data_IF_796077861272
#
_entry.id   IF_796077861272
#
_cell.length_a   1.000
_cell.length_b   1.000
_cell.length_c   1.000
_cell.angle_alpha   90.00
_cell.angle_beta   90.00
_cell.angle_gamma   90.00
#
_symmetry.space_group_name_H-M   'P 1'
#
loop_
_entity.id
_entity.type
_entity.pdbx_description
1 polymer ?
#
# COMPACT_ATOMS: atom_id res chain seq x y z
N UNK A 1 86.07 -56.18 27.24
CA UNK A 1 85.74 -54.41 26.91
C UNK A 1 85.49 -54.32 25.58
N UNK A 2 84.55 -54.25 25.12
CA UNK A 2 84.02 -53.86 23.81
C UNK A 2 82.91 -52.52 23.80
N UNK A 3 83.78 -51.99 22.95
CA UNK A 3 83.12 -50.26 22.45
C UNK A 3 82.64 -50.52 21.65
N UNK A 4 81.09 -49.95 22.03
CA UNK A 4 80.36 -50.03 20.63
C UNK A 4 80.57 -48.58 19.70
N UNK A 5 81.07 -48.39 18.48
CA UNK A 5 80.48 -47.89 17.74
C UNK A 5 79.23 -46.64 17.43
N UNK A 6 79.07 -45.97 18.18
CA UNK A 6 77.85 -45.09 17.17
C UNK A 6 77.72 -44.53 16.16
N UNK A 7 76.54 -45.03 15.32
CA UNK A 7 76.37 -44.71 13.82
C UNK A 7 75.91 -43.19 14.34
N UNK A 8 76.40 -42.53 13.07
CA UNK A 8 75.85 -41.42 12.92
C UNK A 8 74.30 -41.36 12.25
N UNK A 9 73.00 -40.90 12.82
CA UNK A 9 72.06 -40.65 11.94
C UNK A 9 71.92 -39.83 11.16
N UNK A 10 71.72 -39.80 9.81
CA UNK A 10 72.02 -39.19 8.24
C UNK A 10 70.23 -38.68 8.28
N UNK A 11 69.36 -37.98 9.03
CA UNK A 11 68.19 -37.48 9.22
C UNK A 11 67.92 -36.90 8.09
N UNK A 12 68.29 -36.50 7.27
CA UNK A 12 67.70 -35.89 6.13
C UNK A 12 68.91 -35.95 4.35
N UNK A 13 68.50 -36.33 3.72
CA UNK A 13 68.77 -36.61 2.35
C UNK A 13 69.08 -35.04 1.94
N UNK A 14 70.45 -34.08 1.34
CA UNK A 14 69.92 -33.44 0.58
C UNK A 14 68.95 -32.93 0.03
N UNK A 15 68.88 -34.02 -1.08
CA UNK A 15 67.65 -34.31 -2.11
C UNK A 15 66.25 -33.92 -1.51
N UNK A 16 65.94 -34.23 -0.73
CA UNK A 16 64.76 -33.94 0.48
C UNK A 16 64.87 -32.58 0.46
N UNK A 17 65.77 -32.43 1.02
CA UNK A 17 65.56 -30.52 1.57
C UNK A 17 65.23 -29.83 -0.09
N UNK A 18 66.29 -30.15 -1.09
CA UNK A 18 66.09 -29.53 -2.42
C UNK A 18 64.78 -29.73 -2.71
N UNK A 19 63.72 -30.60 -2.81
CA UNK A 19 62.72 -30.99 -3.04
C UNK A 19 61.47 -29.85 -2.31
N UNK A 20 61.84 -29.81 -0.98
CA UNK A 20 60.90 -28.95 0.01
C UNK A 20 61.00 -27.60 -0.05
N UNK A 21 62.35 -26.93 -0.77
CA UNK A 21 62.76 -25.79 -0.82
C UNK A 21 61.87 -25.63 -2.03
N UNK A 22 62.37 -26.32 -3.64
CA UNK A 22 61.71 -26.09 -4.59
C UNK A 22 60.10 -26.17 -4.33
N UNK A 23 59.70 -26.70 -3.73
CA UNK A 23 57.71 -27.05 -3.60
C UNK A 23 57.81 -25.72 -2.96
N UNK A 24 58.29 -25.13 -1.81
CA UNK A 24 58.06 -24.16 -1.13
C UNK A 24 58.35 -22.55 -1.62
N UNK A 25 59.16 -22.92 -2.41
CA UNK A 25 59.07 -21.94 -3.63
C UNK A 25 58.43 -21.66 -4.31
N UNK A 26 57.61 -22.55 -5.25
CA UNK A 26 56.44 -22.70 -5.57
C UNK A 26 55.44 -21.88 -5.24
N UNK A 27 55.22 -22.26 -4.21
CA UNK A 27 53.96 -22.25 -3.69
C UNK A 27 54.04 -20.46 -3.36
N UNK A 28 54.96 -20.19 -2.99
CA UNK A 28 55.28 -18.83 -2.44
C UNK A 28 55.13 -17.73 -4.10
N UNK A 29 56.16 -18.21 -5.08
CA UNK A 29 55.41 -17.74 -6.53
C UNK A 29 54.41 -17.68 -6.58
N UNK A 30 53.56 -18.66 -6.88
CA UNK A 30 51.62 -18.83 -6.56
C UNK A 30 51.19 -17.64 -5.64
N UNK A 31 51.83 -18.01 -4.53
CA UNK A 31 50.86 -16.86 -3.75
C UNK A 31 51.13 -15.45 -4.04
N UNK A 32 52.37 -14.87 -4.33
CA UNK A 32 52.89 -13.50 -4.80
C UNK A 32 52.04 -13.36 -6.21
N UNK A 33 52.18 -13.97 -6.90
CA UNK A 33 51.18 -13.56 -8.63
C UNK A 33 49.11 -13.39 -8.12
N UNK A 34 49.59 -14.20 -7.02
CA UNK A 34 47.51 -14.61 -7.15
C UNK A 34 47.16 -13.27 -6.08
N UNK A 35 48.16 -13.15 -5.32
CA UNK A 35 48.30 -11.78 -4.67
C UNK A 35 48.11 -10.54 -5.13
N UNK A 36 49.23 -10.39 -6.41
CA UNK A 36 49.68 -9.31 -7.24
C UNK A 36 48.44 -8.94 -8.13
N UNK A 37 47.98 -10.04 -8.60
CA UNK A 37 46.73 -9.98 -9.47
C UNK A 37 45.29 -9.15 -9.25
N UNK A 38 45.01 -9.57 -7.21
CA UNK A 38 44.07 -9.32 -6.94
C UNK A 38 44.38 -8.33 -6.44
N UNK A 39 45.18 -7.07 -6.30
CA UNK A 39 45.76 -5.80 -5.64
C UNK A 39 45.17 -4.84 -7.08
N UNK A 40 45.65 -5.37 -8.19
CA UNK A 40 45.74 -4.93 -9.36
C UNK A 40 44.05 -4.59 -10.20
N UNK A 41 43.48 -5.99 -9.89
CA UNK A 41 41.84 -5.89 -9.94
C UNK A 41 41.09 -5.00 -8.75
N UNK A 42 41.41 -4.72 -7.99
CA UNK A 42 40.75 -3.98 -6.83
C UNK A 42 41.13 -2.69 -7.18
N UNK A 43 41.81 -2.16 -7.08
CA UNK A 43 42.19 -0.94 -7.64
C UNK A 43 41.71 -0.72 -8.90
N UNK A 44 41.49 -1.35 -10.01
CA UNK A 44 40.82 -1.32 -11.16
C UNK A 44 39.25 -0.99 -10.89
N UNK A 45 39.26 -1.64 -10.46
CA UNK A 45 37.28 -2.07 -10.16
C UNK A 45 37.03 -0.45 -8.60
N UNK A 46 38.06 -0.10 -8.28
CA UNK A 46 37.94 1.09 -7.49
C UNK A 46 38.02 2.37 -8.16
N UNK A 47 38.86 2.42 -9.02
CA UNK A 47 39.34 3.59 -9.96
C UNK A 47 38.25 3.71 -10.82
N UNK A 48 37.81 2.97 -11.68
CA UNK A 48 36.13 2.59 -12.53
C UNK A 48 35.05 3.14 -11.55
N UNK A 49 34.67 2.87 -10.28
CA UNK A 49 33.89 2.95 -9.62
C UNK A 49 33.75 4.58 -9.06
N UNK A 50 34.78 5.02 -9.08
CA UNK A 50 35.01 5.84 -8.44
C UNK A 50 34.63 7.09 -9.64
N UNK A 51 35.21 6.68 -10.49
CA UNK A 51 35.21 7.54 -12.05
C UNK A 51 33.45 7.26 -12.28
N UNK A 52 32.72 6.23 -12.28
CA UNK A 52 31.25 6.59 -12.09
C UNK A 52 30.46 7.57 -11.62
N UNK A 53 30.93 7.45 -10.27
CA UNK A 53 30.15 8.10 -9.06
C UNK A 53 30.49 9.45 -9.10
N UNK A 54 32.09 9.79 -9.56
CA UNK A 54 32.16 11.26 -10.52
C UNK A 54 31.45 12.02 -11.36
N UNK A 55 31.36 10.82 -12.37
CA UNK A 55 30.81 11.24 -13.57
C UNK A 55 28.84 11.37 -13.62
N UNK A 56 28.07 10.62 -11.90
CA UNK A 56 27.27 10.85 -11.80
C UNK A 56 27.07 11.97 -10.69
N UNK A 57 27.60 12.53 -10.22
CA UNK A 57 27.72 13.58 -9.30
C UNK A 57 27.73 14.67 -10.08
N UNK A 58 28.43 14.94 -11.28
CA UNK A 58 28.58 15.70 -12.11
C UNK A 58 27.26 16.33 -13.10
N UNK A 59 26.51 15.10 -13.22
CA UNK A 59 25.37 14.52 -14.03
C UNK A 59 24.28 15.09 -13.02
N UNK A 60 24.11 14.79 -11.88
CA UNK A 60 23.20 15.45 -11.22
C UNK A 60 23.28 16.67 -10.23
N UNK A 61 24.50 17.18 -10.27
CA UNK A 61 24.47 18.91 -10.39
C UNK A 61 24.15 20.03 -10.99
N UNK A 62 24.48 19.28 -12.66
CA UNK A 62 23.97 19.79 -13.74
C UNK A 62 22.56 19.84 -13.74
N UNK A 63 22.03 18.45 -13.54
CA UNK A 63 20.08 18.86 -13.72
C UNK A 63 19.77 19.50 -12.40
N UNK A 64 20.43 19.55 -11.19
CA UNK A 64 19.66 20.34 -10.46
C UNK A 64 20.33 21.55 -10.89
N UNK A 65 21.10 22.59 -11.81
CA UNK A 65 21.05 23.62 -11.90
C UNK A 65 20.41 24.23 -13.06
N UNK A 66 19.92 22.45 -14.08
CA UNK A 66 18.75 23.11 -14.97
C UNK A 66 17.43 23.08 -14.51
N UNK A 67 16.95 22.03 -13.39
CA UNK A 67 15.63 22.47 -12.68
C UNK A 67 15.56 23.34 -12.01
N UNK A 68 16.80 24.15 -11.17
CA UNK A 68 16.83 25.96 -11.09
C UNK A 68 16.48 27.03 -11.58
N UNK A 69 16.97 26.52 -12.89
CA UNK A 69 16.81 27.99 -13.76
C UNK A 69 15.52 27.37 -14.72
N UNK A 70 14.47 26.11 -14.86
CA UNK A 70 13.15 26.27 -15.03
C UNK A 70 12.43 26.54 -13.93
N UNK A 71 12.58 26.36 -12.79
CA UNK A 71 11.79 26.85 -11.77
C UNK A 71 12.05 28.30 -11.92
N UNK A 72 12.95 29.02 -11.57
CA UNK A 72 13.04 30.63 -11.68
C UNK A 72 12.42 30.99 -12.86
N UNK A 73 12.73 30.50 -14.41
CA UNK A 73 11.87 30.58 -15.48
C UNK A 73 10.22 30.83 -15.13
N UNK A 74 9.86 29.75 -15.09
CA UNK A 74 8.28 29.51 -14.03
C UNK A 74 7.68 30.36 -13.14
N UNK A 75 8.40 30.81 -12.28
CA UNK A 75 8.29 31.86 -11.59
C UNK A 75 7.81 33.03 -12.14
N UNK A 76 9.00 33.36 -12.75
CA UNK A 76 8.92 34.53 -13.92
C UNK A 76 7.84 35.05 -14.26
N UNK A 77 7.52 33.44 -15.39
CA UNK A 77 6.20 33.69 -16.28
C UNK A 77 5.01 33.55 -15.40
N UNK A 78 4.78 33.33 -14.57
CA UNK A 78 3.80 32.89 -13.29
C UNK A 78 3.60 35.14 -13.03
N UNK A 79 4.62 35.05 -12.82
CA UNK A 79 4.55 36.93 -12.27
C UNK A 79 3.88 37.72 -13.55
N UNK A 80 4.64 37.28 -14.53
CA UNK A 80 4.66 38.09 -15.86
C UNK A 80 3.05 38.05 -16.08
N UNK A 81 2.43 36.29 -15.87
CA UNK A 81 0.71 36.34 -16.24
C UNK A 81 0.13 37.04 -15.22
N UNK A 82 0.24 36.90 -14.08
CA UNK A 82 -0.26 37.58 -12.56
C UNK A 82 -0.63 38.93 -12.67
N UNK A 83 0.68 39.94 -13.14
CA UNK A 83 0.45 40.87 -14.03
C UNK A 83 -0.46 41.50 -14.99
N UNK A 84 -0.54 40.73 -16.18
CA UNK A 84 -1.28 40.63 -17.28
C UNK A 84 -2.90 40.26 -17.11
N UNK A 85 -2.95 39.34 -16.14
CA UNK A 85 -4.76 38.80 -15.49
C UNK A 85 -5.16 40.13 -14.61
N UNK A 86 -4.37 40.83 -13.41
CA UNK A 86 -4.12 41.78 -13.14
C UNK A 86 -4.88 43.00 -13.59
N UNK A 87 -4.09 43.33 -14.80
CA UNK A 87 -4.29 44.42 -15.42
C UNK A 87 -5.19 44.60 -16.27
N UNK A 88 -6.18 43.52 -17.11
CA UNK A 88 -7.35 43.19 -17.66
C UNK A 88 -8.42 43.07 -17.10
N UNK A 89 -8.55 42.36 -15.45
CA UNK A 89 -9.48 42.68 -14.44
C UNK A 89 -9.77 43.54 -14.27
N UNK A 90 -8.46 44.85 -14.34
CA UNK A 90 -9.20 46.27 -13.61
C UNK A 90 -10.28 47.15 -14.58
N UNK A 91 -10.36 46.99 -15.70
CA UNK A 91 -11.18 47.92 -16.04
C UNK A 91 -12.47 47.37 -16.87
N UNK A 92 -12.90 46.00 -17.13
CA UNK A 92 -13.83 46.17 -17.90
C UNK A 92 -14.72 44.70 -17.23
N UNK A 93 -14.21 44.34 -16.31
CA UNK A 93 -14.53 42.71 -15.60
C UNK A 93 -16.02 43.23 -14.66
N UNK A 94 -15.77 44.21 -13.87
CA UNK A 94 -16.80 44.43 -12.40
C UNK A 94 -18.48 44.82 -12.83
N UNK A 95 -18.65 45.61 -13.85
CA UNK A 95 -20.05 45.22 -14.41
C UNK A 95 -20.92 44.59 -14.78
N UNK A 96 -19.36 43.95 -15.96
CA UNK A 96 -20.75 43.00 -16.43
C UNK A 96 -20.62 41.52 -15.66
N UNK A 97 -19.78 41.40 -14.65
CA UNK A 97 -19.52 40.34 -13.66
C UNK A 97 -20.28 40.21 -12.64
N UNK A 98 -20.86 41.79 -12.06
CA UNK A 98 -22.00 41.70 -10.99
C UNK A 98 -23.49 41.34 -11.37
N UNK A 99 -23.61 41.90 -13.14
CA UNK A 99 -24.96 41.42 -13.46
C UNK A 99 -25.07 40.02 -14.11
N UNK A 100 -23.61 39.27 -14.31
CA UNK A 100 -23.89 37.60 -14.53
C UNK A 100 -23.85 36.67 -13.12
N UNK A 101 -23.41 37.54 -12.05
CA UNK A 101 -23.17 37.05 -10.48
C UNK A 101 -24.37 36.99 -9.87
N UNK A 102 -25.49 38.01 -10.47
CA UNK A 102 -27.03 38.23 -9.72
C UNK A 102 -27.72 37.01 -10.67
N UNK A 103 -27.09 36.97 -11.86
CA UNK A 103 -28.06 36.18 -13.01
C UNK A 103 -28.13 34.80 -12.22
N UNK A 104 -26.16 34.05 -12.30
CA UNK A 104 -25.95 32.70 -11.41
C UNK A 104 -26.05 32.67 -9.88
N UNK A 105 -26.42 33.62 -9.54
CA UNK A 105 -26.90 33.69 -8.19
C UNK A 105 -28.32 33.19 -8.14
N UNK A 106 -29.27 34.04 -9.13
CA UNK A 106 -30.66 33.27 -9.12
C UNK A 106 -30.72 32.13 -9.68
N UNK A 107 -30.40 31.66 -10.92
CA UNK A 107 -29.89 30.30 -11.25
C UNK A 107 -29.09 29.79 -10.21
N UNK A 108 -28.56 29.69 -9.51
CA UNK A 108 -28.55 28.84 -8.12
C UNK A 108 -29.16 28.60 -7.48
N UNK A 109 -29.99 29.73 -6.57
CA UNK A 109 -31.18 29.78 -5.84
C UNK A 109 -32.36 28.85 -6.39
N UNK A 110 -32.59 28.53 -7.57
CA UNK A 110 -33.48 27.73 -8.18
C UNK A 110 -32.97 26.41 -8.35
N UNK A 111 -32.02 26.31 -8.57
CA UNK A 111 -31.35 25.14 -8.48
C UNK A 111 -31.41 24.22 -7.54
N UNK A 112 -30.97 24.77 -6.26
CA UNK A 112 -30.51 24.82 -4.79
C UNK A 112 -32.28 24.01 -4.52
N UNK A 113 -33.27 25.16 -5.08
CA UNK A 113 -34.62 24.72 -4.76
C UNK A 113 -35.19 23.87 -5.28
N UNK A 114 -34.54 23.19 -6.91
CA UNK A 114 -34.71 22.37 -7.38
C UNK A 114 -34.41 20.75 -6.56
N UNK A 115 -32.89 21.45 -5.90
CA UNK A 115 -32.25 19.94 -5.41
C UNK A 115 -32.73 20.02 -4.13
N UNK A 116 -33.19 20.90 -3.61
CA UNK A 116 -33.63 20.73 -2.15
C UNK A 116 -35.30 19.88 -1.95
N UNK A 117 -36.31 20.14 -3.72
CA UNK A 117 -37.19 19.39 -3.70
C UNK A 117 -36.79 17.99 -3.79
N UNK A 118 -35.82 17.78 -5.35
CA UNK A 118 -35.02 16.26 -5.46
C UNK A 118 -34.28 15.53 -4.06
N UNK A 119 -33.86 16.22 -3.42
CA UNK A 119 -33.45 15.52 -1.84
C UNK A 119 -34.72 15.55 -1.09
N UNK A 120 -35.70 16.04 -1.07
CA UNK A 120 -36.92 16.08 -0.15
C UNK A 120 -37.75 15.02 -0.70
N UNK A 121 -37.72 14.81 -2.36
CA UNK A 121 -38.41 13.66 -2.94
C UNK A 121 -37.16 12.36 -2.65
N UNK A 122 -36.16 12.51 -2.80
CA UNK A 122 -35.14 11.50 -2.28
C UNK A 122 -35.49 10.77 -1.18
N UNK A 123 -35.32 11.81 -0.20
CA UNK A 123 -35.84 11.19 0.96
C UNK A 123 -36.97 10.25 1.60
N UNK A 124 -38.29 11.12 0.92
CA UNK A 124 -39.20 10.34 0.35
C UNK A 124 -39.51 9.19 0.16
N UNK A 125 -38.64 8.76 -0.88
CA UNK A 125 -37.83 7.92 -1.82
C UNK A 125 -37.63 6.82 -1.11
N UNK A 126 -36.32 7.25 -0.36
CA UNK A 126 -35.78 6.47 0.70
C UNK A 126 -36.01 6.09 1.73
N UNK A 127 -37.05 6.82 2.46
CA UNK A 127 -38.16 6.14 3.38
C UNK A 127 -39.35 5.29 2.99
N UNK A 128 -39.85 5.25 1.37
CA UNK A 128 -40.61 4.28 0.61
C UNK A 128 -40.21 3.50 0.37
N UNK A 129 -38.63 3.35 0.00
CA UNK A 129 -37.89 2.23 -0.31
C UNK A 129 -36.84 1.57 1.12
N UNK A 130 -37.27 1.88 2.52
CA UNK A 130 -36.36 1.50 3.53
C UNK A 130 -37.60 0.18 3.57
N UNK A 131 -38.47 -0.33 3.11
CA UNK A 131 -38.93 -1.32 3.24
C UNK A 131 -38.97 -2.27 2.32
N UNK A 132 -37.93 -2.38 0.78
CA UNK A 132 -37.44 -3.42 0.20
C UNK A 132 -36.10 -3.68 -0.27
N UNK A 133 -36.04 -4.66 0.19
CA UNK A 133 -34.71 -5.03 0.21
C UNK A 133 -33.77 -4.36 -1.04
N UNK A 134 -32.63 -3.71 -0.76
CA UNK A 134 -31.77 -3.02 -0.96
C UNK A 134 -30.68 -3.81 -1.94
N UNK A 135 -31.14 -3.63 -3.09
CA UNK A 135 -30.44 -4.41 -4.35
C UNK A 135 -28.90 -3.72 -4.62
N UNK A 136 -28.11 -4.59 -4.77
CA UNK A 136 -26.69 -3.83 -4.58
C UNK A 136 -27.09 -3.04 -6.16
N UNK A 137 -25.77 -1.78 -6.16
CA UNK A 137 -25.65 -1.21 -7.63
C UNK A 137 -25.30 -2.30 -8.72
N UNK A 138 -25.50 -2.39 -9.71
CA UNK A 138 -25.95 -3.23 -11.29
C UNK A 138 -24.40 -3.89 -11.43
N UNK A 139 -23.37 -2.76 -10.80
CA UNK A 139 -21.96 -3.04 -11.08
C UNK A 139 -21.61 -3.82 -9.95
N UNK A 140 -21.72 -4.08 -9.25
CA UNK A 140 -21.61 -4.72 -7.56
C UNK A 140 -22.32 -6.31 -7.53
N UNK A 141 -22.95 -6.73 -9.25
CA UNK A 141 -23.36 -7.66 -9.35
C UNK A 141 -22.56 -9.04 -8.86
N UNK A 142 -23.25 -10.23 -8.10
CA UNK A 142 -22.46 -11.18 -7.72
C UNK A 142 -21.27 -11.04 -6.38
N UNK A 143 -21.63 -9.85 -6.02
CA UNK A 143 -20.72 -9.31 -4.38
C UNK A 143 -21.69 -10.07 -3.52
N UNK A 144 -21.65 -10.41 -2.44
CA UNK A 144 -22.47 -11.22 -1.53
C UNK A 144 -21.91 -10.24 -0.23
N UNK A 145 -23.48 -9.06 0.44
CA UNK A 145 -22.95 -8.69 1.44
C UNK A 145 -23.84 -10.00 2.35
N UNK A 146 -25.08 -10.59 1.92
CA UNK A 146 -25.72 -11.74 2.91
C UNK A 146 -24.48 -12.29 3.84
N UNK A 147 -25.39 -12.56 4.98
CA UNK A 147 -25.32 -13.58 6.53
C UNK A 147 -25.79 -12.18 7.33
N UNK A 148 -25.56 -13.59 9.13
CA UNK A 148 -25.97 -12.78 10.16
C UNK A 148 -25.19 -12.17 10.80
N UNK A 149 -23.77 -12.94 10.74
CA UNK A 149 -22.93 -12.46 11.42
C UNK A 149 -21.84 -12.16 10.22
N UNK A 150 -21.47 -11.01 9.87
CA UNK A 150 -20.50 -10.41 8.91
C UNK A 150 -19.57 -9.90 9.53
N UNK A 151 -18.39 -9.91 8.85
CA UNK A 151 -16.72 -9.50 8.90
C UNK A 151 -16.40 -8.16 8.09
N UNK A 152 -16.13 -7.39 8.33
CA UNK A 152 -15.87 -6.20 6.92
C UNK A 152 -14.33 -5.76 7.58
N UNK A 153 -13.31 -6.34 6.67
CA UNK A 153 -11.93 -6.32 7.04
C UNK A 153 -11.49 -5.63 5.56
N UNK A 154 -11.03 -4.09 6.47
CA UNK A 154 -10.10 -3.31 5.69
C UNK A 154 -8.94 -2.92 5.47
N UNK A 155 -8.30 -2.72 4.42
CA UNK A 155 -6.96 -2.52 5.10
C UNK A 155 -6.69 -0.81 5.22
N UNK A 156 -5.39 -0.60 6.30
CA UNK A 156 -5.04 0.37 6.24
C UNK A 156 -3.85 0.41 6.42
N UNK A 157 -3.01 0.02 5.61
CA UNK A 157 -1.27 -0.17 5.04
C UNK A 157 -1.10 1.19 4.50
N UNK A 158 0.03 1.16 4.42
CA UNK A 158 0.92 2.65 3.92
C UNK A 158 0.59 2.08 2.09
N UNK A 159 0.06 1.61 1.38
CA UNK A 159 0.07 1.02 0.16
C UNK A 159 -1.35 1.59 -0.06
N UNK A 160 -2.30 1.97 0.80
CA UNK A 160 -3.62 2.38 0.16
C UNK A 160 -3.51 4.23 0.67
N UNK A 161 -2.19 4.15 0.58
CA UNK A 161 -1.97 5.79 0.56
C UNK A 161 -2.20 6.58 -0.93
N UNK A 162 -1.78 5.58 -2.22
CA UNK A 162 -1.47 5.87 -2.99
C UNK A 162 -1.72 4.87 -4.50
N UNK A 163 -1.99 5.54 -5.48
CA UNK A 163 -2.64 4.06 -7.12
C UNK A 163 -1.18 3.45 -7.70
N UNK A 164 0.18 4.11 -6.89
CA UNK A 164 1.18 3.62 -7.02
C UNK A 164 1.89 3.04 -5.80
N UNK A 165 3.04 2.85 -6.13
CA UNK A 165 3.78 2.63 -5.02
C UNK A 165 4.63 3.93 -4.76
N UNK A 166 5.00 4.94 -5.51
CA UNK A 166 5.93 5.88 -5.31
C UNK A 166 5.16 7.12 -5.06
N UNK A 167 3.59 6.71 -5.49
CA UNK A 167 2.61 7.74 -4.62
C UNK A 167 2.58 7.70 -2.98
N UNK A 168 2.64 6.77 -2.87
CA UNK A 168 2.47 5.92 -1.50
C UNK A 168 3.26 5.78 -0.51
N UNK A 169 4.96 6.04 -1.28
CA UNK A 169 5.94 5.83 -0.52
C UNK A 169 6.06 7.72 -0.46
N UNK A 170 5.65 8.52 -1.19
CA UNK A 170 5.36 9.87 -0.92
C UNK A 170 4.82 10.82 0.19
N UNK A 171 3.47 9.38 -0.38
CA UNK A 171 2.46 10.35 0.89
C UNK A 171 2.77 9.97 2.39
N UNK A 172 3.31 8.98 2.55
CA UNK A 172 3.75 8.78 4.02
C UNK A 172 4.90 9.20 4.56
N UNK A 173 5.52 10.19 3.78
CA UNK A 173 6.59 11.55 4.28
C UNK A 173 5.58 12.39 4.85
N UNK A 174 4.49 12.62 4.40
CA UNK A 174 3.73 14.00 4.85
C UNK A 174 3.25 14.01 5.71
N UNK A 175 2.51 15.37 6.20
CA UNK A 175 2.25 15.00 7.77
C UNK A 175 0.60 13.86 7.92
N UNK A 176 0.44 13.99 8.89
CA UNK A 176 -1.03 13.04 9.16
C UNK A 176 -1.81 13.41 8.71
N UNK A 177 -2.31 14.78 8.74
CA UNK A 177 -3.30 15.19 8.01
C UNK A 177 -3.40 15.27 6.54
N UNK A 178 -2.53 15.36 6.17
CA UNK A 178 -2.08 15.45 4.17
C UNK A 178 -2.36 14.23 4.10
N UNK A 179 -1.91 12.59 4.94
CA UNK A 179 -2.38 11.27 4.84
C UNK A 179 -3.77 11.26 4.39
N UNK A 180 -4.62 11.95 5.05
CA UNK A 180 -5.73 11.91 4.96
C UNK A 180 -6.11 12.52 3.95
N UNK A 181 -6.07 12.94 3.07
CA UNK A 181 -6.35 14.19 2.35
C UNK A 181 -5.78 12.63 0.89
N UNK A 182 -5.41 11.83 0.94
CA UNK A 182 -4.83 11.11 0.27
C UNK A 182 -6.11 10.74 -0.65
N UNK A 183 -6.18 10.28 -2.24
CA UNK A 183 -7.32 10.04 -2.66
C UNK A 183 -7.60 8.98 -2.46
N UNK A 184 -6.99 7.42 -2.71
CA UNK A 184 -7.24 6.48 -2.60
C UNK A 184 -7.66 6.06 -1.36
N UNK A 185 -6.91 6.61 0.12
CA UNK A 185 -7.99 6.39 1.53
C UNK A 185 -9.06 7.21 1.25
N UNK A 186 -9.04 8.18 1.07
CA UNK A 186 -10.84 8.68 1.33
C UNK A 186 -11.41 7.91 -0.20
N UNK A 187 -11.14 7.27 -0.91
CA UNK A 187 -12.00 6.75 -1.37
C UNK A 187 -12.52 5.17 -0.52
N UNK A 188 -11.09 4.48 -0.63
CA UNK A 188 -11.26 3.49 0.51
C UNK A 188 -12.41 3.80 1.82
N UNK A 189 -12.24 4.93 2.76
CA UNK A 189 -12.62 5.37 3.97
C UNK A 189 -14.65 5.44 3.37
N UNK A 190 -14.62 5.47 1.96
CA UNK A 190 -16.04 6.09 1.55
C UNK A 190 -16.47 4.33 0.95
N UNK A 191 -15.51 3.70 0.00
CA UNK A 191 -16.26 2.10 0.14
C UNK A 191 -16.64 2.00 1.53
N UNK A 192 -15.81 2.00 2.59
CA UNK A 192 -16.15 1.40 4.06
C UNK A 192 -17.70 1.52 4.21
N UNK A 193 -17.76 2.45 3.97
CA UNK A 193 -19.20 3.58 4.61
C UNK A 193 -20.42 3.46 3.92
N UNK A 194 -20.13 2.97 2.13
CA UNK A 194 -20.93 2.40 1.53
C UNK A 194 -21.58 1.36 1.63
N UNK A 195 -20.30 0.66 2.23
CA UNK A 195 -20.70 -1.39 2.15
C UNK A 195 -20.96 -1.34 3.22
N UNK A 196 -21.11 -0.94 4.58
CA UNK A 196 -22.12 -0.75 5.71
C UNK A 196 -23.62 -0.69 5.67
N UNK A 197 -23.77 -0.17 4.75
CA UNK A 197 -25.33 0.60 3.81
C UNK A 197 -26.03 -0.41 3.23
N UNK A 198 -25.26 -1.46 2.24
CA UNK A 198 -25.83 -2.32 1.82
C UNK A 198 -25.84 -3.90 2.43
N UNK A 199 -25.38 -3.80 4.05
CA UNK A 199 -25.73 -5.10 5.25
C UNK A 199 -26.74 -4.96 5.19
N UNK A 200 -27.65 -6.20 5.74
CA UNK A 200 -28.79 -6.82 6.23
C UNK A 200 -29.11 -6.07 7.30
N UNK A 201 -29.74 -5.33 7.47
CA UNK A 201 -30.55 -4.55 8.52
C UNK A 201 -30.90 -5.57 9.83
N UNK A 202 -30.69 -6.57 9.99
CA UNK A 202 -31.08 -7.63 10.98
C UNK A 202 -29.71 -8.28 10.96
N UNK A 203 -28.53 -7.99 10.56
CA UNK A 203 -27.37 -8.55 10.81
C UNK A 203 -26.32 -7.84 11.35
N UNK A 204 -25.85 -8.55 12.23
CA UNK A 204 -24.42 -8.25 13.11
C UNK A 204 -23.33 -7.86 12.56
N UNK A 205 -22.52 -7.25 12.72
CA UNK A 205 -21.22 -6.53 12.07
C UNK A 205 -20.13 -6.55 12.73
N UNK A 206 -19.06 -6.60 12.68
CA UNK A 206 -17.93 -6.46 12.89
C UNK A 206 -17.09 -5.79 12.30
N UNK A 207 -16.59 -4.03 11.94
CA UNK A 207 -15.84 -3.31 11.07
C UNK A 207 -14.26 -3.65 11.73
N UNK A 208 -13.00 -3.94 11.09
CA UNK A 208 -11.49 -4.17 11.43
C UNK A 208 -10.90 -3.57 10.34
N UNK A 209 -10.46 -2.49 10.75
CA UNK A 209 -9.13 -1.95 9.92
C UNK A 209 -7.88 -2.65 10.34
N UNK A 210 -6.99 -3.46 9.50
CA UNK A 210 -5.79 -4.27 8.89
C UNK A 210 -4.35 -3.71 8.63
N UNK A 211 -3.85 -3.73 9.41
CA UNK A 211 -2.42 -3.24 8.87
C UNK A 211 -1.35 -4.69 9.46
N UNK A 212 -0.05 -3.79 10.05
CA UNK A 212 0.79 -4.70 10.86
C UNK A 212 0.12 -5.23 12.41
N UNK A 213 -1.11 -4.59 12.81
CA UNK A 213 -1.80 -4.66 13.87
C UNK A 213 -3.76 -4.41 13.02
N UNK A 214 -4.37 -4.72 14.20
CA UNK A 214 -6.11 -4.80 13.82
C UNK A 214 -6.82 -3.75 14.87
N UNK A 215 -7.44 -3.00 14.16
CA UNK A 215 -8.11 -1.81 15.26
C UNK A 215 -9.85 -2.07 14.89
N UNK A 216 -10.75 -2.51 15.70
CA UNK A 216 -12.12 -2.63 16.14
C UNK A 216 -12.64 -1.31 15.71
N UNK A 217 -13.71 -1.10 14.92
CA UNK A 217 -14.64 0.20 14.70
C UNK A 217 -16.03 -0.26 15.98
N UNK A 218 -17.02 0.47 15.73
CA UNK A 218 -15.89 1.94 16.60
C UNK A 218 -15.01 1.63 17.38
N UNK A 219 -13.75 2.53 17.57
CA UNK A 219 -13.21 2.60 18.70
C UNK A 219 -13.21 2.99 19.67
N UNK A 220 -12.92 1.80 20.72
CA UNK A 220 -13.34 1.95 22.18
C UNK A 220 -12.23 0.89 22.73
N UNK A 221 -12.08 1.47 24.41
CA UNK A 221 -11.26 0.74 25.23
C UNK A 221 -12.14 -0.85 25.57
N UNK A 222 -13.56 -1.40 24.66
CA UNK A 222 -13.98 -2.27 25.21
C UNK A 222 -13.48 -3.54 24.77
N UNK A 223 -14.23 -4.42 24.53
CA UNK A 223 -12.94 -5.83 24.08
C UNK A 223 -13.89 -5.77 22.60
N UNK A 224 -13.78 -6.41 21.55
CA UNK A 224 -14.61 -6.11 20.58
C UNK A 224 -15.94 -6.84 20.28
N UNK A 225 -16.88 -6.20 20.09
CA UNK A 225 -18.14 -6.59 19.90
C UNK A 225 -19.07 -6.96 18.64
N UNK A 226 -19.58 -7.83 18.24
CA UNK A 226 -20.57 -7.63 17.60
C UNK A 226 -21.68 -6.25 17.30
N UNK A 227 -21.46 -5.40 16.43
CA UNK A 227 -22.56 -4.65 16.12
C UNK A 227 -23.93 -4.60 15.27
N UNK A 228 -25.00 -4.11 16.24
CA UNK A 228 -26.02 -4.53 14.91
C UNK A 228 -26.11 -3.37 13.83
N UNK A 229 -26.72 -3.75 12.53
CA UNK A 229 -26.16 -2.65 11.49
C UNK A 229 -27.21 -1.45 11.40
N UNK A 230 -28.92 -2.22 12.58
CA UNK A 230 -29.78 -0.88 12.34
C UNK A 230 -29.52 -0.17 13.52
N UNK A 231 -28.26 -0.06 14.06
CA UNK A 231 -27.68 0.80 15.16
C UNK A 231 -27.38 2.18 14.69
N UNK A 232 -28.10 2.95 14.27
CA UNK A 232 -27.63 4.40 13.44
C UNK A 232 -26.50 5.08 14.82
N UNK A 233 -26.48 5.03 15.88
CA UNK A 233 -25.41 5.23 17.05
C UNK A 233 -24.15 4.57 16.64
N UNK A 234 -24.42 3.27 16.68
CA UNK A 234 -23.03 2.45 16.06
C UNK A 234 -22.14 3.39 14.60
N UNK A 235 -23.11 3.20 14.09
CA UNK A 235 -22.87 3.91 12.52
C UNK A 235 -22.32 5.24 12.37
N UNK A 236 -22.60 6.34 13.04
CA UNK A 236 -22.36 7.51 13.28
C UNK A 236 -20.86 7.29 14.09
N UNK A 237 -20.89 7.06 15.26
CA UNK A 237 -19.34 6.85 16.06
C UNK A 237 -18.44 6.38 15.43
N UNK A 238 -19.02 5.38 14.40
CA UNK A 238 -17.96 4.53 12.98
C UNK A 238 -17.48 5.51 12.39
N UNK A 239 -18.47 6.23 11.68
CA UNK A 239 -17.95 7.32 10.62
C UNK A 239 -17.00 8.66 11.35
N UNK A 240 -17.68 8.78 12.70
CA UNK A 240 -16.56 9.84 13.20
C UNK A 240 -15.15 9.47 13.28
N UNK A 241 -14.69 8.51 14.37
CA UNK A 241 -13.79 7.16 14.16
C UNK A 241 -12.60 7.14 12.31
N UNK A 242 -13.56 7.22 11.94
CA UNK A 242 -13.24 6.68 10.09
C UNK A 242 -12.93 8.04 9.67
N UNK A 243 -12.52 9.34 10.07
CA UNK A 243 -12.67 10.55 9.72
C UNK A 243 -11.24 10.83 9.95
N UNK A 244 -10.85 10.53 11.26
CA UNK A 244 -9.20 11.20 11.30
C UNK A 244 -8.60 9.55 11.50
N UNK A 245 -9.01 8.32 10.97
CA UNK A 245 -8.23 7.06 11.06
C UNK A 245 -7.51 7.17 9.90
N UNK A 246 -5.94 7.05 9.85
CA UNK A 246 -4.94 6.90 9.10
C UNK A 246 -4.24 5.68 8.42
N UNK A 247 -4.27 5.58 7.26
CA UNK A 247 -3.56 4.42 6.78
C UNK A 247 -1.70 4.13 7.32
N UNK A 248 -1.28 3.24 7.62
CA UNK A 248 0.16 3.18 7.75
C UNK A 248 1.08 2.18 7.98
N UNK A 249 1.71 1.44 7.90
CA UNK A 249 2.31 0.28 8.29
C UNK A 249 2.27 -0.66 6.89
N UNK A 250 2.50 -1.66 7.19
CA UNK A 250 2.59 -2.80 6.47
C UNK A 250 1.07 -3.90 6.40
N UNK A 251 0.87 -4.72 5.43
CA UNK A 251 -0.51 -5.19 5.62
C UNK A 251 -0.81 -7.15 5.46
N UNK A 252 -0.75 -7.22 6.96
CA UNK A 252 -0.83 -8.59 7.50
C UNK A 252 -1.94 -9.26 7.11
N UNK A 253 -2.17 -9.46 5.79
CA UNK A 253 -3.60 -10.68 6.01
C UNK A 253 -3.74 -11.44 6.68
N UNK A 254 -2.36 -12.38 7.11
CA UNK A 254 -2.49 -13.52 7.94
C UNK A 254 -2.76 -13.49 9.32
N UNK A 255 -3.06 -11.96 9.94
CA UNK A 255 -3.54 -11.89 11.48
C UNK A 255 -4.97 -11.81 10.95
N UNK A 256 -5.11 -10.65 10.19
CA UNK A 256 -7.11 -10.28 9.99
C UNK A 256 -7.50 -11.55 9.73
N UNK A 257 -7.36 -12.45 8.98
CA UNK A 257 -7.79 -14.09 8.10
C UNK A 257 -8.03 -14.59 9.38
N UNK A 258 -7.16 -15.10 10.83
CA UNK A 258 -6.61 -15.26 11.57
C UNK A 258 -8.17 -15.09 12.64
N UNK A 259 -7.88 -13.84 12.88
CA UNK A 259 -8.75 -13.13 14.05
C UNK A 259 -10.53 -13.41 13.17
N UNK A 260 -10.71 -13.00 11.91
CA UNK A 260 -12.05 -13.33 11.82
C UNK A 260 -12.52 -14.92 11.69
N UNK A 261 -11.25 -15.58 11.31
CA UNK A 261 -11.43 -17.31 11.72
C UNK A 261 -12.37 -17.53 12.63
N UNK A 262 -11.68 -16.37 14.20
CA UNK A 262 -11.91 -17.40 15.45
C UNK A 262 -13.43 -16.80 16.18
N UNK A 263 -13.59 -15.44 15.06
CA UNK A 263 -15.45 -15.39 15.41
C UNK A 263 -15.99 -15.88 14.59
N UNK A 264 -15.98 -16.82 13.72
CA UNK A 264 -16.87 -17.54 13.52
C UNK A 264 -18.19 -17.07 12.84
N UNK A 265 -17.42 -16.23 11.23
CA UNK A 265 -18.52 -15.69 10.48
C UNK A 265 -19.39 -16.07 9.37
N UNK A 266 -20.28 -15.55 9.39
CA UNK A 266 -21.15 -16.31 8.04
C UNK A 266 -20.62 -15.60 6.53
N UNK A 267 -20.06 -14.25 6.46
CA UNK A 267 -19.22 -13.73 5.23
C UNK A 267 -18.37 -12.71 5.95
N UNK A 268 -17.19 -13.12 5.10
CA UNK A 268 -16.51 -11.86 5.58
C UNK A 268 -16.25 -11.06 3.54
N UNK A 269 -16.00 -9.38 3.88
CA UNK A 269 -16.05 -8.42 2.99
C UNK A 269 -14.36 -7.91 2.85
N UNK A 270 -13.81 -8.19 2.32
CA UNK A 270 -12.15 -7.52 2.25
C UNK A 270 -12.06 -6.77 1.76
N UNK A 271 -11.65 -5.51 1.89
CA UNK A 271 -11.17 -4.68 1.05
C UNK A 271 -9.22 -4.49 1.44
N UNK A 272 -8.70 -4.48 -0.09
CA UNK A 272 -7.35 -5.00 0.19
C UNK A 272 -7.11 -3.96 -1.18
N UNK A 273 -5.95 -3.42 -1.08
CA UNK A 273 -4.96 -2.86 -2.95
C UNK A 273 -4.21 -4.30 -3.13
N UNK A 274 -3.84 -5.32 -2.99
CA UNK A 274 -3.15 -6.26 -3.64
C UNK A 274 -2.50 -7.04 -2.70
N UNK A 275 -1.44 -7.81 -2.95
CA UNK A 275 -1.04 -8.92 -1.83
C UNK A 275 -0.24 -8.36 -0.49
N UNK A 276 -0.44 -9.21 0.59
CA UNK A 276 0.00 -8.69 2.06
C UNK A 276 1.55 -8.58 1.62
N UNK A 277 1.93 -7.83 2.55
CA UNK A 277 3.72 -7.22 2.59
C UNK A 277 4.55 -7.58 4.21
N UNK A 278 3.61 -8.58 4.93
CA UNK A 278 4.11 -8.90 6.49
C UNK A 278 2.81 -10.08 6.51
N UNK A 279 3.76 -11.08 7.84
CA UNK A 279 3.22 -12.39 8.25
C UNK A 279 3.43 -12.28 9.40
N UNK A 280 3.13 -13.00 10.29
CA UNK A 280 3.25 -13.52 11.39
C UNK A 280 4.57 -14.70 11.43
N UNK A 281 4.39 -16.02 10.58
CA UNK A 281 4.67 -17.19 10.64
C UNK A 281 6.02 -16.70 9.49
N UNK A 282 6.21 -15.72 9.22
CA UNK A 282 6.99 -15.53 7.91
C UNK A 282 7.70 -14.20 7.99
N UNK A 283 9.11 -13.92 7.84
CA UNK A 283 9.54 -12.32 7.86
C UNK A 283 10.78 -12.52 6.63
N UNK A 284 10.90 -12.10 5.39
CA UNK A 284 11.67 -12.52 4.73
C UNK A 284 13.20 -11.51 5.50
N UNK A 285 14.70 -11.79 5.14
CA UNK A 285 15.82 -11.11 5.06
C UNK A 285 16.38 -10.15 4.70
N UNK A 286 15.38 -9.59 3.76
CA UNK A 286 15.82 -8.67 2.33
C UNK A 286 14.87 -7.92 2.27
N UNK A 287 14.31 -7.01 1.39
CA UNK A 287 12.96 -6.54 1.04
C UNK A 287 12.32 -7.53 0.10
N UNK A 288 11.16 -7.13 0.39
CA UNK A 288 10.18 -7.54 0.18
C UNK A 288 9.48 -8.27 -1.35
N UNK A 289 9.81 -9.12 -2.30
CA UNK A 289 9.95 -9.31 -3.05
C UNK A 289 7.95 -10.36 -3.37
N UNK A 290 8.10 -10.01 -5.09
CA UNK A 290 6.40 -10.98 -5.47
C UNK A 290 6.70 -12.56 -4.20
N UNK A 291 7.19 -13.22 -5.04
CA UNK A 291 7.68 -14.42 -4.43
C UNK A 291 7.37 -14.82 -2.76
N UNK A 292 7.90 -13.16 -1.87
CA UNK A 292 8.00 -13.48 -0.60
C UNK A 292 5.90 -13.09 -0.58
N UNK A 293 5.27 -12.62 -0.94
CA UNK A 293 4.24 -11.63 -0.91
C UNK A 293 3.15 -12.79 -1.48
N UNK A 294 3.52 -13.89 -2.21
CA UNK A 294 2.76 -15.18 -2.45
C UNK A 294 2.79 -16.23 -1.52
N UNK A 295 4.17 -15.93 -1.00
CA UNK A 295 3.97 -17.07 0.61
C UNK A 295 3.25 -16.37 1.59
N UNK A 296 3.93 -15.25 1.70
CA UNK A 296 2.74 -14.26 2.78
C UNK A 296 1.08 -14.87 2.61
N UNK A 297 0.37 -14.61 1.61
CA UNK A 297 -0.76 -14.98 0.95
C UNK A 297 -1.22 -16.73 1.19
N UNK A 298 -0.24 -17.70 0.99
CA UNK A 298 -0.76 -19.03 1.25
C UNK A 298 -0.56 -19.15 3.21
N UNK A 299 0.15 -18.68 4.02
CA UNK A 299 0.16 -18.81 4.76
C UNK A 299 -0.96 -17.80 5.80
N UNK A 300 -1.45 -16.71 5.06
CA UNK A 300 -2.95 -16.13 5.06
C UNK A 300 -3.85 -17.26 5.26
N UNK A 301 -4.16 -17.52 4.02
CA UNK A 301 -4.99 -18.84 3.61
C UNK A 301 -5.32 -20.34 4.39
N UNK A 302 -4.29 -20.39 5.22
CA UNK A 302 -4.25 -21.31 5.75
C UNK A 302 -4.59 -21.24 7.41
N UNK A 303 -4.94 -19.92 7.46
CA UNK A 303 -6.00 -19.24 8.82
C UNK A 303 -7.21 -19.42 8.99
N UNK A 304 -7.75 -19.07 7.88
CA UNK A 304 -9.39 -18.91 7.39
C UNK A 304 -10.18 -20.71 7.04
N UNK A 305 -11.22 -20.91 7.18
CA UNK A 305 -12.08 -21.95 6.80
C UNK A 305 -12.68 -21.75 5.07
N UNK A 306 -12.21 -22.86 4.94
CA UNK A 306 -12.80 -22.60 3.55
C UNK A 306 -14.29 -22.48 3.67
N UNK A 307 -14.96 -22.72 4.57
CA UNK A 307 -16.61 -23.35 4.59
C UNK A 307 -16.94 -21.29 4.44
N UNK A 308 -16.09 -20.51 5.28
CA UNK A 308 -16.78 -18.82 4.94
C UNK A 308 -16.40 -18.42 3.46
N UNK A 309 -17.44 -17.88 3.13
CA UNK A 309 -17.16 -16.88 2.17
C UNK A 309 -16.43 -15.45 2.32
N UNK A 310 -15.40 -14.91 1.32
CA UNK A 310 -14.72 -14.54 1.85
C UNK A 310 -15.19 -13.41 0.12
N UNK A 311 -15.49 -12.39 -0.02
CA UNK A 311 -15.87 -11.74 -1.09
C UNK A 311 -14.94 -10.40 -1.49
N UNK A 312 -14.02 -9.97 -1.97
CA UNK A 312 -13.35 -9.26 -1.92
C UNK A 312 -13.38 -7.41 -2.95
N UNK A 313 -13.25 -6.59 -2.44
CA UNK A 313 -13.21 -5.73 -3.28
C UNK A 313 -11.41 -5.06 -3.38
N UNK A 314 -11.45 -5.20 -4.45
CA UNK A 314 -9.61 -5.03 -4.56
C UNK A 314 -9.74 -3.15 -5.27
N UNK A 315 -8.68 -2.59 -4.88
CA UNK A 315 -8.56 -0.91 -5.28
C UNK A 315 -7.09 -1.42 -5.39
N UNK A 316 -6.51 -2.03 -6.50
CA UNK A 316 -5.43 -2.32 -7.02
C UNK A 316 -3.87 -1.34 -6.73
N UNK A 317 -3.34 -1.41 -6.37
CA UNK A 317 -1.81 -0.27 -6.99
C UNK A 317 -1.48 -0.86 -8.07
N UNK A 318 -1.14 0.21 -8.82
CA UNK A 318 -0.29 -0.01 -10.00
C UNK A 318 1.08 -0.82 -10.00
N UNK A 319 1.66 -1.24 -10.68
CA UNK A 319 2.75 -2.31 -10.66
C UNK A 319 2.30 -3.82 -9.74
N UNK A 320 1.51 -4.27 -9.58
CA UNK A 320 1.10 -5.54 -8.58
C UNK A 320 0.17 -6.63 -9.71
N UNK A 321 0.45 -6.68 -11.05
CA UNK A 321 -0.65 -7.65 -11.91
C UNK A 321 -0.81 -8.79 -11.19
N UNK A 322 -0.06 -9.41 -10.22
CA UNK A 322 -0.70 -10.58 -9.86
C UNK A 322 -1.39 -10.95 -8.99
N UNK A 323 -1.83 -9.26 -8.18
CA UNK A 323 -2.42 -10.07 -7.12
C UNK A 323 -3.76 -10.27 -7.69
N UNK A 324 -4.32 -9.70 -8.52
CA UNK A 324 -5.91 -9.67 -8.75
C UNK A 324 -6.13 -11.37 -9.21
N UNK A 325 -5.38 -12.18 -9.87
CA UNK A 325 -4.95 -13.26 -9.83
C UNK A 325 -5.46 -14.23 -8.70
N UNK A 326 -4.24 -13.55 -7.72
CA UNK A 326 -4.24 -14.55 -6.22
C UNK A 326 -5.52 -14.42 -5.46
N UNK A 327 -5.74 -12.97 -5.53
CA UNK A 327 -7.05 -12.65 -4.51
C UNK A 327 -8.61 -13.28 -5.28
N UNK A 328 -8.32 -13.24 -6.60
CA UNK A 328 -9.39 -13.98 -7.05
C UNK A 328 -9.42 -15.40 -6.80
N UNK A 329 -8.21 -16.46 -6.86
CA UNK A 329 -8.89 -17.47 -6.28
C UNK A 329 -8.74 -17.31 -5.07
N UNK A 330 -8.13 -16.77 -3.66
CA UNK A 330 -8.70 -16.60 -2.26
C UNK A 330 -10.13 -16.92 -2.66
N UNK A 331 -11.07 -15.66 -3.34
CA UNK A 331 -12.08 -15.54 -3.23
C UNK A 331 -12.96 -16.90 -3.77
N UNK A 332 -12.59 -17.37 -4.70
CA UNK A 332 -13.18 -18.28 -5.67
C UNK A 332 -13.32 -19.92 -4.29
N UNK A 333 -11.85 -20.14 -4.05
CA UNK A 333 -11.86 -21.18 -2.97
C UNK A 333 -12.79 -21.45 -1.31
N UNK A 334 -12.92 -19.91 -1.44
CA UNK A 334 -14.05 -19.42 -0.53
C UNK A 334 -15.53 -19.57 -0.75
N UNK A 335 -16.08 -19.33 -1.95
CA UNK A 335 -17.30 -19.37 -2.56
C UNK A 335 -17.40 -17.57 -2.62
N UNK A 336 -16.57 -16.82 -2.39
CA UNK A 336 -17.08 -15.96 -2.83
C UNK A 336 -16.85 -15.16 -4.06
N UNK A 337 -16.49 -14.00 -4.06
CA UNK A 337 -16.37 -13.16 -5.88
C UNK A 337 -15.12 -12.17 -5.51
N UNK A 338 -14.48 -11.80 -6.38
CA UNK A 338 -14.11 -10.39 -6.37
C UNK A 338 -14.14 -9.55 -7.66
N UNK A 339 -14.28 -7.83 -7.05
CA UNK A 339 -15.05 -7.12 -7.60
C UNK A 339 -13.61 -5.95 -7.98
N UNK A 340 -13.34 -5.28 -8.79
CA UNK A 340 -12.76 -4.01 -8.53
C UNK A 340 -12.85 -2.96 -9.43
N UNK A 341 -13.75 -2.22 -8.11
CA UNK A 341 -14.46 -1.09 -9.18
C UNK A 341 -13.60 0.14 -9.93
N UNK A 342 -14.02 0.64 -10.82
CA UNK A 342 -14.19 1.98 -11.49
C UNK A 342 -13.68 2.91 -10.28
N UNK A 343 -12.35 3.88 -11.00
CA UNK A 343 -11.74 4.67 -9.99
C UNK A 343 -12.64 5.83 -9.64
N UNK A 344 -14.19 6.13 -10.19
CA UNK A 344 -14.78 7.25 -9.62
C UNK A 344 -16.32 6.08 -8.65
N UNK A 345 -15.67 5.09 -8.27
CA UNK A 345 -16.80 4.25 -7.42
C UNK A 345 -15.90 4.50 -5.90
N UNK A 346 -16.69 4.54 -4.74
CA UNK A 346 -18.02 4.94 -4.64
C UNK A 346 -18.06 6.60 -4.97
N UNK A 347 -19.51 7.01 -5.71
CA UNK A 347 -19.86 8.53 -5.69
C UNK A 347 -19.88 9.58 -4.95
#
# INVERSE_FOLDING_TARGET
MARKKKTPLEIFSLSFLDCICCGFGAVILIFVLTTGQALEIKEFFLEHSSEQVNKLEKQLVERQGEQSQILQELEKQIQNQDRQISQEKKLDGLLVQKKEAEKKLDGLKTLDRLKSKEMQSRERILDEFSTTDQVLPTYLTHFSTQGDRIILLFECSGGMLGETIYEALDNLKKTPVERLESKKWKRTKKAVATLLTFLPKESSFQLIGWNQSLTHFPISDESPSWNEVKSKKIRDQIASDLKDFQAQGGANLEQALHYANQQNPDNIILITDGLPTLANRYKPNREVHEKDRLRMLALAKERISKNIPINILLLPMAGDPGAAAHLWQLSKSHRGSLITPSQDWPE
#
